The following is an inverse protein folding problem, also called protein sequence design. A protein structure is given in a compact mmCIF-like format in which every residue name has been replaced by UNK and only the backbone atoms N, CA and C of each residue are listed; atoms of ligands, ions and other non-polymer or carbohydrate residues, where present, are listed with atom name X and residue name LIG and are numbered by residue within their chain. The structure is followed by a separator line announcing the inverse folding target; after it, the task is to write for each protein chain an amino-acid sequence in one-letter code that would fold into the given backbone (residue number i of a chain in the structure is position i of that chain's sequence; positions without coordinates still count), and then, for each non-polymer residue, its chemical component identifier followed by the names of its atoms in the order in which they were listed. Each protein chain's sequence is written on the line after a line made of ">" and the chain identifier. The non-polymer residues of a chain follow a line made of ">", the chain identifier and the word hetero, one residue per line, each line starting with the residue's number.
data_IF_173437879689
#
_entry.id   IF_173437879689
#
_cell.length_a   1.000
_cell.length_b   1.000
_cell.length_c   1.000
_cell.angle_alpha   90.00
_cell.angle_beta   90.00
_cell.angle_gamma   90.00
#
_symmetry.space_group_name_H-M   'P 1'
#
loop_
_entity.id
_entity.type
_entity.pdbx_description
1 polymer ?
#
# COMPACT_ATOMS: atom_id res chain seq x y z
N UNK A 1 6.73 0.83 34.56
CA UNK A 1 5.75 1.58 34.55
C UNK A 1 4.51 0.92 33.84
N UNK A 2 3.48 0.99 34.29
CA UNK A 2 2.40 0.30 33.49
C UNK A 2 1.80 0.35 32.10
N UNK A 3 1.35 0.02 31.43
CA UNK A 3 1.34 -0.55 30.09
C UNK A 3 0.20 0.84 29.42
N UNK A 4 -0.71 1.38 30.35
CA UNK A 4 -1.43 2.37 30.04
C UNK A 4 -0.76 3.93 29.45
N UNK A 5 0.41 3.78 30.79
CA UNK A 5 1.43 5.28 31.06
C UNK A 5 2.57 4.87 29.77
N UNK A 6 3.25 3.54 29.76
CA UNK A 6 3.79 3.38 28.59
C UNK A 6 3.16 3.32 27.29
N UNK A 7 2.31 3.14 26.58
CA UNK A 7 1.53 3.58 25.48
C UNK A 7 1.15 5.17 25.36
N UNK A 8 0.87 6.02 26.47
CA UNK A 8 0.50 6.92 26.21
C UNK A 8 2.31 8.01 25.61
N UNK A 9 3.27 7.13 26.35
CA UNK A 9 3.88 8.14 26.89
C UNK A 9 4.72 7.72 25.25
N UNK A 10 4.63 6.63 24.76
CA UNK A 10 5.01 6.31 23.56
C UNK A 10 4.37 6.74 22.36
N UNK A 11 2.92 7.28 22.19
CA UNK A 11 2.23 7.58 21.21
C UNK A 11 2.33 9.00 21.87
N UNK A 12 2.90 9.64 22.54
CA UNK A 12 3.42 11.29 22.90
C UNK A 12 4.60 11.35 21.90
N UNK A 13 5.70 10.37 22.03
CA UNK A 13 7.04 10.61 21.54
C UNK A 13 7.24 10.14 20.27
N UNK A 14 6.04 9.42 19.90
CA UNK A 14 5.88 9.04 18.07
C UNK A 14 5.23 10.37 17.36
N UNK A 15 4.24 10.67 17.98
CA UNK A 15 3.56 12.16 17.57
C UNK A 15 4.63 13.47 17.30
N UNK A 16 5.72 13.31 18.17
CA UNK A 16 6.89 14.98 18.70
C UNK A 16 7.62 14.33 17.37
N UNK A 17 8.19 12.89 17.46
CA UNK A 17 9.23 12.45 16.34
C UNK A 17 8.82 12.72 14.73
N UNK A 18 7.66 12.19 14.80
CA UNK A 18 7.01 12.64 13.14
C UNK A 18 6.12 13.81 13.15
N UNK A 19 6.02 14.82 13.81
CA UNK A 19 6.49 16.28 13.50
C UNK A 19 7.21 16.49 13.15
N UNK A 20 8.58 16.25 14.00
CA UNK A 20 9.73 17.02 13.74
C UNK A 20 10.30 16.32 11.94
N UNK A 21 9.72 15.60 12.11
CA UNK A 21 10.53 15.07 10.96
C UNK A 21 9.50 14.87 9.38
N UNK A 22 8.34 15.74 9.75
CA UNK A 22 7.41 16.12 8.56
C UNK A 22 6.42 14.86 8.26
N UNK A 23 6.58 14.04 9.28
CA UNK A 23 5.39 12.57 8.84
C UNK A 23 4.38 13.10 9.56
N UNK A 24 3.08 12.61 8.94
CA UNK A 24 1.62 12.77 9.39
C UNK A 24 1.40 11.41 10.63
N UNK A 25 0.52 11.64 11.33
CA UNK A 25 0.35 10.07 11.95
C UNK A 25 -1.05 9.93 11.94
N UNK A 26 -1.55 8.74 11.98
CA UNK A 26 -2.88 8.13 12.23
C UNK A 26 -2.62 6.69 12.82
N UNK A 27 -3.50 6.97 14.01
CA UNK A 27 -3.61 5.17 14.88
C UNK A 27 -2.11 5.03 15.11
N UNK A 28 -1.86 3.78 14.46
CA UNK A 28 -0.54 2.76 14.84
C UNK A 28 0.20 2.98 13.51
N UNK A 29 -0.51 4.16 12.76
CA UNK A 29 0.79 4.31 12.03
C UNK A 29 1.47 5.69 11.39
N UNK A 30 2.45 5.93 10.68
CA UNK A 30 2.77 7.47 10.38
C UNK A 30 3.03 7.42 8.76
N UNK A 31 2.47 8.77 8.41
CA UNK A 31 2.92 9.04 6.58
C UNK A 31 2.89 9.54 6.29
N UNK A 32 3.62 10.00 4.95
CA UNK A 32 3.91 11.03 4.02
C UNK A 32 3.42 10.67 2.77
N UNK A 33 3.19 11.57 1.83
CA UNK A 33 3.20 11.80 0.18
C UNK A 33 3.97 12.23 -0.01
N UNK A 34 4.85 11.57 -1.06
CA UNK A 34 6.14 13.11 -1.73
C UNK A 34 6.10 11.97 -3.15
N UNK A 35 5.87 13.14 -4.47
CA UNK A 35 6.47 12.78 -5.84
C UNK A 35 5.25 11.52 -6.61
N UNK A 36 4.40 11.50 -6.08
CA UNK A 36 2.99 10.75 -6.30
C UNK A 36 3.30 9.66 -5.72
N UNK A 37 3.78 9.29 -4.79
CA UNK A 37 3.68 7.84 -3.81
C UNK A 37 3.11 8.52 -2.66
N UNK A 38 2.62 7.42 -1.69
CA UNK A 38 2.24 7.13 -0.54
C UNK A 38 3.34 6.26 0.11
N UNK A 39 3.95 7.18 1.11
CA UNK A 39 4.35 6.35 2.30
C UNK A 39 4.01 5.69 3.83
N UNK A 40 3.73 4.12 3.96
CA UNK A 40 3.36 4.16 5.37
C UNK A 40 4.15 3.77 6.44
N UNK A 41 4.48 3.80 7.21
CA UNK A 41 5.28 3.74 8.45
C UNK A 41 4.32 3.11 9.31
N UNK A 42 4.28 2.04 9.68
CA UNK A 42 3.59 0.86 10.78
C UNK A 42 4.18 0.50 11.61
N UNK A 43 3.97 0.92 12.72
CA UNK A 43 4.41 0.50 14.33
C UNK A 43 3.63 -1.03 14.53
N UNK A 44 4.20 -1.70 13.94
CA UNK A 44 3.72 -3.28 14.11
C UNK A 44 5.42 -3.88 13.95
N UNK A 45 5.15 -4.95 14.56
CA UNK A 45 6.50 -5.72 15.14
C UNK A 45 6.91 -6.77 14.29
N UNK A 46 8.11 -6.83 13.59
CA UNK A 46 8.86 -5.19 13.38
C UNK A 46 8.50 -3.94 12.75
N UNK A 47 8.73 -3.03 12.98
CA UNK A 47 8.22 -1.74 12.71
C UNK A 47 8.53 -1.57 11.08
N UNK A 48 7.80 -1.30 10.04
CA UNK A 48 8.10 -1.35 8.51
C UNK A 48 7.53 -0.13 7.71
N UNK A 49 8.37 0.42 6.82
CA UNK A 49 8.29 1.30 5.93
C UNK A 49 7.46 0.33 4.80
N UNK A 50 6.43 0.76 4.20
CA UNK A 50 5.65 0.62 2.48
C UNK A 50 5.34 1.83 1.88
N UNK A 51 5.38 1.64 0.90
CA UNK A 51 5.28 2.08 0.10
C UNK A 51 4.43 1.59 -1.33
N UNK A 52 3.61 2.61 -2.13
CA UNK A 52 2.67 2.21 -3.15
C UNK A 52 2.71 3.76 -3.96
N UNK A 53 2.21 3.87 -5.27
CA UNK A 53 2.07 4.69 -6.01
C UNK A 53 0.13 5.46 -5.71
N UNK A 54 -0.05 6.64 -5.74
CA UNK A 54 -1.40 6.94 -5.47
C UNK A 54 -1.89 6.58 -6.24
N UNK A 55 -1.47 5.95 -7.48
CA UNK A 55 -2.74 5.72 -8.62
C UNK A 55 -3.40 4.60 -8.54
N UNK A 56 -2.72 3.76 -7.57
CA UNK A 56 -2.79 2.17 -7.21
C UNK A 56 -4.19 1.94 -6.33
N UNK A 57 -4.57 3.21 -5.22
CA UNK A 57 -5.59 3.04 -4.54
C UNK A 57 -6.86 3.39 -5.83
N UNK A 58 -6.61 4.10 -6.48
CA UNK A 58 -7.66 4.76 -7.28
C UNK A 58 -8.04 3.65 -8.57
N UNK A 59 -7.31 3.21 -9.13
CA UNK A 59 -7.51 2.27 -10.04
C UNK A 59 -8.13 0.54 -9.47
N UNK A 60 -7.76 0.84 -7.87
CA UNK A 60 -8.53 -0.45 -7.41
C UNK A 60 -9.90 -0.33 -6.99
N UNK A 61 -9.95 0.99 -6.47
CA UNK A 61 -11.47 1.26 -6.42
C UNK A 61 -12.43 1.56 -7.55
N UNK A 62 -11.96 1.72 -8.95
CA UNK A 62 -12.58 1.76 -9.88
C UNK A 62 -13.08 0.28 -10.33
N UNK A 63 -11.60 -0.85 -10.24
CA UNK A 63 -12.01 -1.82 -10.72
C UNK A 63 -12.82 -2.83 -9.87
N UNK A 64 -13.35 -1.95 -8.48
CA UNK A 64 -14.04 -2.99 -7.18
C UNK A 64 -15.47 -2.32 -7.31
N UNK A 65 -15.57 -1.23 -8.10
CA UNK A 65 -16.99 -0.46 -7.56
C UNK A 65 -16.73 0.40 -6.99
N UNK A 66 -15.76 1.20 -6.05
CA UNK A 66 -16.48 1.90 -4.80
C UNK A 66 -15.32 3.14 -5.44
N UNK A 67 -16.27 3.84 -6.10
CA UNK A 67 -15.41 5.45 -6.39
C UNK A 67 -15.60 6.44 -5.80
N UNK A 68 -16.53 6.21 -4.82
CA UNK A 68 -16.57 6.95 -3.30
C UNK A 68 -15.21 7.06 -2.51
N UNK A 69 -14.52 6.67 -2.66
CA UNK A 69 -13.60 6.41 -1.84
C UNK A 69 -12.52 7.39 -2.12
N UNK A 70 -12.28 7.54 -3.38
CA UNK A 70 -11.65 8.78 -4.32
C UNK A 70 -11.51 9.95 -3.34
N UNK A 71 -12.92 10.16 -2.76
CA UNK A 71 -12.84 11.26 -2.14
C UNK A 71 -12.40 11.46 -0.27
N UNK A 72 -12.10 9.84 -0.11
CA UNK A 72 -11.81 9.55 1.14
C UNK A 72 -10.25 10.69 1.82
N UNK A 73 -10.26 10.71 2.51
CA UNK A 73 -9.13 11.29 4.05
C UNK A 73 -7.53 10.94 3.02
N UNK A 74 -6.63 11.54 2.92
CA UNK A 74 -5.24 10.60 2.36
C UNK A 74 -5.06 9.85 3.70
N UNK A 75 -4.94 10.30 4.87
CA UNK A 75 -4.87 9.33 6.04
C UNK A 75 -5.51 7.96 6.19
N UNK A 76 -6.57 7.64 4.87
CA UNK A 76 -7.16 6.23 5.08
C UNK A 76 -6.33 5.02 3.91
N UNK A 77 -5.29 5.92 3.41
CA UNK A 77 -4.57 5.31 2.27
C UNK A 77 -3.64 4.37 3.10
N UNK A 78 -3.37 4.43 4.62
CA UNK A 78 -2.69 3.38 5.28
C UNK A 78 -3.61 2.35 5.78
N UNK A 79 -4.53 2.40 5.59
CA UNK A 79 -5.66 1.22 6.29
C UNK A 79 -6.14 0.38 4.99
N UNK A 80 -5.86 -0.82 5.61
CA UNK A 80 -5.77 -1.96 4.80
C UNK A 80 -7.59 -2.71 4.24
N UNK A 81 -8.39 -1.70 5.24
CA UNK A 81 -9.80 -2.26 4.90
C UNK A 81 -10.41 -1.02 3.99
N UNK A 82 -9.21 -0.41 3.64
CA UNK A 82 -10.04 0.98 2.81
C UNK A 82 -8.83 1.00 1.29
N UNK A 83 -7.81 1.06 1.51
CA UNK A 83 -6.88 0.94 0.47
C UNK A 83 -6.02 -0.35 0.23
N UNK A 84 -5.36 -0.67 -0.83
CA UNK A 84 -4.25 -1.64 -0.59
C UNK A 84 -2.74 -1.00 0.43
N UNK A 85 -2.48 -2.65 0.79
CA UNK A 85 -0.94 -2.42 1.31
C UNK A 85 -0.17 -2.20 0.52
N UNK A 86 0.87 -1.12 0.39
CA UNK A 86 2.22 -0.96 -0.18
C UNK A 86 2.97 -2.05 -0.08
N UNK A 87 3.91 -1.67 -1.29
CA UNK A 87 4.82 -3.05 -1.22
C UNK A 87 6.26 -2.45 0.37
N UNK A 88 6.55 -3.89 0.58
CA UNK A 88 7.12 -3.21 1.88
C UNK A 88 9.01 -2.89 1.39
N UNK A 89 9.26 -1.57 1.65
CA UNK A 89 10.78 -1.34 1.32
C UNK A 89 11.85 -1.53 2.46
N UNK A 90 11.55 -1.31 3.61
CA UNK A 90 12.95 -2.07 4.50
C UNK A 90 11.44 -2.65 6.28
N UNK A 91 12.40 -2.90 7.03
CA UNK A 91 11.99 -3.44 7.81
C UNK A 91 13.01 -3.02 8.92
N UNK A 92 12.45 -2.48 10.35
CA UNK A 92 13.40 -2.16 11.16
C UNK A 92 13.21 -3.48 12.41
N UNK A 93 13.92 -4.40 12.23
CA UNK A 93 14.10 -5.49 13.38
C UNK A 93 15.01 -5.78 14.43
N UNK A 94 15.81 -4.27 14.47
CA UNK A 94 16.85 -3.98 15.48
C UNK A 94 15.96 -3.00 16.58
N UNK A 95 14.77 -3.03 16.04
CA UNK A 95 13.69 -1.87 17.16
C UNK A 95 12.98 -2.62 18.26
N UNK A 96 13.87 -2.77 19.57
CA UNK A 96 12.92 -3.58 20.49
C UNK A 96 12.80 -2.51 21.47
N UNK A 97 11.29 -2.23 22.26
CA UNK A 97 10.77 -1.42 22.68
C UNK A 97 10.07 -1.70 23.64
N UNK A 98 10.03 -2.17 24.67
CA UNK A 98 9.39 -2.88 25.97
C UNK A 98 9.08 -1.52 26.91
N UNK A 99 7.83 -2.01 28.00
CA UNK A 99 7.62 -0.90 28.58
C UNK A 99 8.67 -0.75 29.80
N UNK A 100 8.87 -2.29 30.46
CA UNK A 100 10.15 -2.53 31.79
C UNK A 100 10.97 -1.65 31.57
N UNK A 101 12.07 -1.54 30.48
CA UNK A 101 13.31 -0.59 30.45
C UNK A 101 12.82 0.57 29.33
N UNK A 102 12.11 1.01 29.30
CA UNK A 102 12.12 2.14 28.30
C UNK A 102 11.78 3.54 29.44
N UNK A 103 12.11 4.37 28.90
CA UNK A 103 11.94 5.42 29.52
C UNK A 103 11.86 6.73 28.62
N UNK A 104 10.68 8.07 29.16
CA UNK A 104 10.09 9.07 28.25
C UNK A 104 10.99 9.15 27.12
N UNK A 105 12.58 9.65 27.82
CA UNK A 105 13.79 9.83 27.05
C UNK A 105 14.31 8.88 25.96
N UNK A 106 14.12 7.97 26.21
CA UNK A 106 14.35 6.37 25.90
C UNK A 106 13.44 6.26 24.19
N UNK A 107 12.22 6.67 24.47
CA UNK A 107 11.28 6.51 23.46
C UNK A 107 11.29 7.42 22.57
N UNK A 108 11.57 8.95 23.37
CA UNK A 108 11.41 10.29 22.42
C UNK A 108 13.10 10.32 21.18
N UNK A 109 13.48 9.39 21.72
CA UNK A 109 15.46 9.05 20.89
C UNK A 109 14.70 8.24 19.89
N UNK A 110 14.33 7.01 20.30
CA UNK A 110 13.80 6.15 19.82
C UNK A 110 12.91 6.20 18.14
N UNK A 111 11.59 7.13 18.44
CA UNK A 111 11.27 7.11 17.52
C UNK A 111 12.21 8.57 16.45
N UNK A 112 12.76 9.41 17.35
CA UNK A 112 12.95 10.13 16.39
C UNK A 112 14.49 9.43 15.40
N UNK A 113 14.81 8.65 15.73
CA UNK A 113 16.19 7.74 15.20
C UNK A 113 15.47 7.01 14.08
N UNK A 114 14.31 5.94 14.65
CA UNK A 114 14.06 5.18 13.52
C UNK A 114 12.60 6.01 12.18
N UNK A 115 12.16 6.93 12.74
CA UNK A 115 11.27 7.76 11.78
C UNK A 115 12.65 8.75 10.33
N UNK A 116 13.98 8.53 11.25
CA UNK A 116 14.66 9.54 10.42
C UNK A 116 15.56 8.53 9.48
N UNK A 117 15.42 6.99 10.22
CA UNK A 117 16.00 5.77 9.12
C UNK A 117 14.95 5.48 7.90
N UNK A 118 13.45 5.91 8.31
CA UNK A 118 12.45 5.67 7.67
C UNK A 118 12.25 6.66 6.32
N UNK A 119 13.23 8.25 6.78
CA UNK A 119 12.88 9.48 6.07
C UNK A 119 14.27 8.83 5.11
N UNK A 120 15.30 8.53 5.41
CA UNK A 120 16.28 8.10 4.29
C UNK A 120 16.29 7.05 3.32
N UNK A 121 15.34 6.16 4.21
CA UNK A 121 15.06 4.98 3.11
C UNK A 121 14.05 5.36 2.17
N UNK A 122 13.03 6.35 1.93
CA UNK A 122 12.32 6.51 1.51
C UNK A 122 13.43 7.97 0.73
N UNK A 123 14.09 8.63 0.90
CA UNK A 123 14.71 9.74 0.08
C UNK A 123 14.90 8.64 -0.98
N UNK A 124 16.28 7.54 -0.43
CA UNK A 124 16.69 6.77 -1.45
C UNK A 124 15.97 6.28 -2.37
N UNK A 125 14.80 5.53 -1.90
CA UNK A 125 13.88 5.25 -3.10
C UNK A 125 13.18 5.93 -3.76
N UNK A 126 12.96 7.72 -3.75
CA UNK A 126 12.41 8.57 -4.36
C UNK A 126 13.65 8.72 -5.56
N UNK A 127 14.69 8.89 -5.08
CA UNK A 127 15.98 8.75 -6.12
C UNK A 127 16.10 7.84 -7.00
N UNK A 128 15.72 6.40 -6.83
CA UNK A 128 15.95 5.58 -7.61
C UNK A 128 14.70 5.25 -8.56
N UNK A 129 13.40 5.64 -8.15
CA UNK A 129 12.37 6.14 -9.00
C UNK A 129 11.36 7.33 -8.91
N UNK A 130 12.01 7.78 -9.54
CA UNK A 130 10.91 9.52 -9.66
C UNK A 130 9.99 9.99 -10.22
N UNK A 131 9.51 8.60 -11.10
CA UNK A 131 8.48 8.31 -11.96
C UNK A 131 7.51 7.55 -11.07
N UNK A 132 6.43 8.05 -10.49
CA UNK A 132 5.65 7.39 -10.04
C UNK A 132 4.75 6.41 -10.38
N UNK A 133 4.26 6.81 -11.78
CA UNK A 133 3.83 6.16 -12.96
C UNK A 133 4.41 5.04 -13.59
N UNK A 134 5.77 5.08 -13.51
CA UNK A 134 6.00 4.12 -14.51
C UNK A 134 6.75 2.75 -13.17
N UNK A 135 6.75 3.26 -11.72
CA UNK A 135 6.96 2.46 -11.25
C UNK A 135 6.05 1.09 -10.69
N UNK A 136 6.41 -0.12 -11.21
CA UNK A 136 6.07 -1.64 -10.81
C UNK A 136 6.92 -2.01 -9.43
N UNK A 137 5.83 -2.37 -8.81
CA UNK A 137 6.44 -2.91 -7.39
C UNK A 137 7.01 -4.16 -7.33
N UNK A 138 8.00 -4.52 -7.05
CA UNK A 138 8.19 -5.94 -7.07
C UNK A 138 7.09 -7.06 -5.86
N UNK A 139 6.80 -8.06 -5.35
CA UNK A 139 5.99 -8.90 -4.77
C UNK A 139 6.39 -9.84 -4.59
N UNK A 140 7.25 -10.29 -3.70
CA UNK A 140 7.11 -12.25 -3.70
C UNK A 140 5.40 -12.46 -2.92
N UNK A 141 5.02 -13.98 -3.85
CA UNK A 141 4.18 -14.20 -2.91
C UNK A 141 4.10 -16.00 -2.92
N UNK A 142 3.27 -16.31 -2.17
CA UNK A 142 2.87 -18.07 -2.06
C UNK A 142 1.64 -18.36 -3.05
N UNK A 143 1.80 -18.66 -4.08
CA UNK A 143 0.92 -18.32 -5.88
C UNK A 143 0.48 -20.07 -5.46
N UNK A 144 0.59 -20.40 -3.79
CA UNK A 144 -0.82 -21.48 -3.46
C UNK A 144 -1.66 -20.81 -2.83
N UNK A 145 -1.78 -19.92 -1.98
CA UNK A 145 -2.04 -19.26 -0.79
C UNK A 145 -2.66 -17.88 -1.19
N UNK A 146 -2.86 -17.04 -0.50
CA UNK A 146 -3.76 -15.86 -0.17
C UNK A 146 -2.54 -15.06 -1.13
N UNK A 147 -2.68 -14.37 -2.14
CA UNK A 147 -1.85 -13.39 -2.64
C UNK A 147 -2.47 -12.22 -2.97
N UNK A 148 -3.41 -12.30 -1.98
CA UNK A 148 -3.76 -9.96 -1.68
C UNK A 148 -2.92 -9.33 -2.23
N UNK A 149 -1.74 -9.37 -1.18
CA UNK A 149 -0.45 -8.48 -1.70
C UNK A 149 0.11 -8.50 -2.58
N UNK A 150 -0.29 -9.17 -3.46
CA UNK A 150 0.13 -8.84 -5.19
C UNK A 150 -0.77 -8.13 -6.10
N UNK A 151 -1.68 -7.12 -4.99
CA UNK A 151 -2.73 -6.45 -5.81
C UNK A 151 -2.35 -5.41 -6.07
N UNK A 152 -0.93 -4.53 -5.20
CA UNK A 152 -0.23 -3.19 -5.65
C UNK A 152 0.61 -3.39 -6.56
N UNK A 153 0.93 -4.81 -7.14
CA UNK A 153 1.37 -4.77 -8.53
C UNK A 153 1.18 -4.72 -9.78
N UNK A 154 -0.40 -5.80 -9.57
CA UNK A 154 -1.44 -5.96 -10.77
C UNK A 154 -2.03 -5.03 -10.89
N UNK A 155 -2.34 -3.67 -10.00
CA UNK A 155 -2.86 -2.04 -10.19
C UNK A 155 -1.47 -1.24 -10.74
N UNK A 156 -0.29 -1.40 -10.52
CA UNK A 156 1.06 -1.13 -11.42
C UNK A 156 1.34 -1.47 -12.57
N UNK A 157 0.40 -2.64 -12.33
CA UNK A 157 0.80 -3.82 -14.25
C UNK A 157 -0.25 -2.66 -15.48
N UNK A 158 -1.25 -2.75 -14.78
CA UNK A 158 -2.67 -2.17 -15.35
C UNK A 158 -2.28 -1.14 -15.60
N UNK A 159 -2.22 0.01 -15.26
CA UNK A 159 -1.94 1.45 -15.32
C UNK A 159 -0.83 1.66 -16.12
N UNK A 160 0.45 0.88 -16.16
CA UNK A 160 1.14 0.70 -17.15
C UNK A 160 1.54 -0.09 -18.58
N UNK A 161 0.09 -0.42 -18.89
CA UNK A 161 -0.72 -0.73 -20.16
C UNK A 161 -0.74 -2.33 -20.26
N UNK A 162 0.07 -3.27 -19.33
CA UNK A 162 0.57 -4.43 -19.23
C UNK A 162 -0.28 -5.32 -18.54
N UNK A 163 -1.46 -5.18 -18.78
CA UNK A 163 -2.62 -6.10 -18.90
C UNK A 163 -2.73 -7.59 -18.93
N UNK A 164 -1.94 -7.64 -19.86
CA UNK A 164 -1.60 -9.44 -20.16
C UNK A 164 -0.49 -9.93 -18.79
N UNK A 165 0.16 -9.47 -18.54
CA UNK A 165 1.12 -9.41 -17.61
C UNK A 165 0.40 -9.95 -16.15
N UNK A 166 -0.63 -9.13 -16.00
CA UNK A 166 -1.48 -9.10 -14.78
C UNK A 166 -2.25 -10.05 -14.83
N UNK A 167 -2.82 -10.42 -16.02
CA UNK A 167 -3.71 -11.60 -16.56
C UNK A 167 -3.11 -13.10 -16.64
N UNK A 168 -1.62 -13.12 -16.77
CA UNK A 168 -1.24 -14.14 -16.66
C UNK A 168 -0.85 -14.44 -15.57
N UNK A 169 -0.38 -14.14 -14.85
CA UNK A 169 0.12 -13.81 -12.90
C UNK A 169 -1.29 -14.69 -12.38
N UNK A 170 -2.31 -14.05 -12.88
CA UNK A 170 -3.79 -14.45 -12.05
C UNK A 170 -3.73 -16.12 -12.03
N UNK A 171 -4.22 -16.07 -13.79
CA UNK A 171 -4.31 -17.74 -14.41
C UNK A 171 -3.13 -18.10 -13.68
N UNK A 172 -2.00 -18.02 -13.42
CA UNK A 172 -1.13 -19.00 -12.97
C UNK A 172 -0.99 -19.52 -11.37
N UNK A 173 -1.40 -17.90 -10.59
CA UNK A 173 -1.96 -18.53 -9.20
C UNK A 173 -3.30 -19.36 -9.21
N UNK A 174 -4.01 -18.91 -9.66
CA UNK A 174 -5.63 -19.40 -9.86
C UNK A 174 -5.20 -21.24 -10.13
N UNK A 175 -4.72 -21.72 -10.97
CA UNK A 175 -3.68 -22.78 -11.83
C UNK A 175 -3.52 -23.78 -10.44
N UNK A 176 -2.92 -23.27 -9.58
CA UNK A 176 -1.66 -23.13 -8.31
C UNK A 176 -2.96 -23.50 -7.08
N UNK A 177 -4.20 -23.28 -7.11
CA UNK A 177 -5.08 -23.19 -6.15
C UNK A 177 -5.10 -22.00 -5.06
N UNK A 178 -4.04 -20.53 -5.48
CA UNK A 178 -3.63 -19.67 -4.64
C UNK A 178 -5.66 -18.36 -5.50
N UNK A 179 -5.54 -17.56 -4.31
CA UNK A 179 -6.70 -16.75 -4.38
C UNK A 179 -6.56 -15.34 -3.65
N UNK A 180 -7.05 -14.31 -4.26
CA UNK A 180 -6.94 -12.85 -3.55
C UNK A 180 -8.20 -13.11 -2.41
N UNK A 181 -8.32 -12.72 -1.18
CA UNK A 181 -8.89 -12.73 0.01
C UNK A 181 -9.30 -11.69 -0.08
N UNK A 182 -9.40 -10.11 -0.37
CA UNK A 182 -9.21 -9.03 -0.42
C UNK A 182 -10.68 -8.52 -0.16
N UNK A 183 -10.99 -8.54 0.55
CA UNK A 183 -12.50 -8.14 1.10
C UNK A 183 -12.50 -6.77 1.17
N UNK A 184 -13.06 -5.51 0.72
CA UNK A 184 -13.53 -4.34 0.75
C UNK A 184 -14.09 -3.78 1.80
N UNK A 185 -14.43 -4.47 3.05
CA UNK A 185 -15.02 -4.22 3.97
C UNK A 185 -16.92 -4.35 3.24
N UNK A 186 -17.01 -4.90 2.34
CA UNK A 186 -17.98 -5.62 1.73
C UNK A 186 -17.95 -6.98 1.61
N UNK A 187 -19.19 -7.78 1.63
CA UNK A 187 -19.18 -9.07 2.05
C UNK A 187 -19.47 -9.65 0.40
N UNK A 188 -17.90 -9.69 -0.40
CA UNK A 188 -17.98 -9.99 -2.02
C UNK A 188 -17.60 -12.09 -1.89
N UNK A 189 -18.57 -12.31 -2.56
CA UNK A 189 -18.71 -13.31 -2.73
C UNK A 189 -18.03 -14.00 -3.53
N UNK A 190 -16.99 -13.45 -3.96
CA UNK A 190 -16.21 -13.38 -5.32
C UNK A 190 -14.85 -13.11 -4.97
N UNK A 191 -13.96 -14.09 -5.60
CA UNK A 191 -12.44 -13.47 -5.36
C UNK A 191 -12.06 -12.23 -5.97
N UNK A 192 -11.22 -11.59 -5.43
CA UNK A 192 -10.71 -10.54 -6.10
C UNK A 192 -9.87 -10.37 -7.55
N UNK A 193 -9.22 -11.33 -7.96
CA UNK A 193 -8.81 -11.63 -8.91
C UNK A 193 -10.05 -11.49 -10.02
N UNK A 194 -10.99 -11.92 -10.03
CA UNK A 194 -12.11 -11.98 -11.12
C UNK A 194 -12.71 -10.70 -11.46
N UNK A 195 -12.52 -9.38 -10.13
CA UNK A 195 -12.73 -8.61 -10.66
C UNK A 195 -11.82 -7.98 -11.58
N UNK A 196 -10.73 -8.37 -11.50
CA UNK A 196 -9.22 -7.65 -12.31
C UNK A 196 -9.45 -8.68 -13.77
N UNK A 197 -9.77 -9.70 -14.06
CA UNK A 197 -10.12 -10.27 -15.03
C UNK A 197 -11.14 -9.45 -15.63
N UNK A 198 -12.11 -9.61 -15.50
CA UNK A 198 -13.45 -8.97 -16.06
C UNK A 198 -13.26 -7.17 -16.36
N UNK A 199 -12.34 -6.57 -15.73
CA UNK A 199 -11.97 -5.12 -15.83
C UNK A 199 -10.96 -5.53 -17.30
N UNK A 200 -10.31 -6.05 -17.19
CA UNK A 200 -9.33 -6.70 -18.35
C UNK A 200 -10.26 -6.79 -19.88
N UNK A 201 -10.80 -7.83 -19.79
CA UNK A 201 -11.60 -8.22 -20.69
C UNK A 201 -12.61 -6.92 -20.90
N UNK A 202 -13.31 -6.10 -20.41
CA UNK A 202 -13.97 -5.30 -20.92
C UNK A 202 -13.11 -4.04 -21.62
N UNK A 203 -12.35 -3.88 -21.03
CA UNK A 203 -11.28 -2.92 -21.22
C UNK A 203 -10.72 -3.63 -22.97
N UNK A 204 -10.11 -4.66 -23.17
CA UNK A 204 -9.88 -5.02 -24.38
C UNK A 204 -10.83 -5.14 -25.64
N UNK A 205 -12.22 -5.39 -25.42
CA UNK A 205 -13.67 -5.18 -25.97
C UNK A 205 -13.99 -3.97 -26.52
N UNK A 206 -13.75 -2.90 -25.20
CA UNK A 206 -13.56 -1.84 -25.62
C UNK A 206 -12.75 -0.67 -26.97
N UNK A 207 -11.15 -1.34 -26.27
CA UNK A 207 -10.26 -0.92 -27.59
C UNK A 207 -10.67 -1.07 -28.74
N UNK A 208 -11.04 -2.40 -28.89
CA UNK A 208 -11.73 -3.26 -30.18
C UNK A 208 -12.93 -2.97 -30.61
N UNK A 209 -13.39 -2.55 -30.38
CA UNK A 209 -14.73 -1.79 -31.00
C UNK A 209 -14.91 -0.36 -31.17
N UNK A 210 -13.85 0.37 -30.39
CA UNK A 210 -12.77 1.90 -30.97
C UNK A 210 -12.47 1.55 -32.51
N UNK A 211 -11.06 0.59 -32.65
CA UNK A 211 -10.86 0.45 -34.02
C UNK A 211 -11.74 0.23 -35.11
N UNK A 212 -12.95 -1.09 -34.79
CA UNK A 212 -13.86 -0.91 -35.83
C UNK A 212 -14.49 0.24 -36.00
N UNK A 213 -14.59 1.49 -35.23
CA UNK A 213 -15.71 2.34 -35.33
C UNK A 213 -14.64 3.79 -35.40
N UNK A 214 -13.69 3.97 -36.37
CA UNK A 214 -12.65 5.38 -36.63
C UNK A 214 -13.29 6.59 -36.15
N UNK A 215 -15.14 7.13 -36.71
CA UNK A 215 -15.58 7.96 -36.65
C UNK A 215 -16.38 8.25 -35.59
N UNK A 216 -16.47 7.78 -34.50
CA UNK A 216 -17.50 8.26 -32.98
C UNK A 216 -16.17 8.37 -32.17
N UNK A 217 -15.50 9.64 -32.90
CA UNK A 217 -14.75 10.56 -31.66
C UNK A 217 -16.13 12.06 -31.16
N UNK A 218 -16.36 11.48 -30.25
CA UNK A 218 -16.68 12.56 -29.36
C UNK A 218 -16.14 14.11 -29.34
#
# INVERSE_FOLDING_TARGET
>A
MTQKEFDKINNAARRSAAKALGWKQRDFFNWRVEQGYFFGFFDLFPPRLEVKPLYVDELWWDIFEMPENKSAPMSLRGNGAFSLDGAKLNAYDDCDINADDSTPELLESFWIDTLDRATRDMEQFLAEHPDAGAYIPEIEVDETRDCTRAMVRLMALIHNGREDEAVEFIKRVKKKGGRCMYHSGMFVDRDGFDYILDWCKKKKTHAWLQKLNPFKKN
#
